data_IF_305043228708
#
_entry.id   IF_305043228708
#
_cell.length_a   1.000
_cell.length_b   1.000
_cell.length_c   1.000
_cell.angle_alpha   90.00
_cell.angle_beta   90.00
_cell.angle_gamma   90.00
#
_symmetry.space_group_name_H-M   'P 1'
#
loop_
_entity.id
_entity.type
_entity.pdbx_description
1 polymer ?
#
# COMPACT_ATOMS: atom_id res chain seq x y z
N UNK A 1 7.27 4.12 -12.01
CA UNK A 1 6.69 3.11 -10.81
C UNK A 1 5.58 4.44 -10.22
N UNK A 2 4.86 3.38 -10.04
CA UNK A 2 2.62 3.74 -9.74
C UNK A 2 2.88 4.23 -8.30
N UNK A 3 3.80 3.45 -7.25
CA UNK A 3 4.09 4.09 -5.95
C UNK A 3 4.37 5.01 -5.46
N UNK A 4 5.42 5.74 -6.56
CA UNK A 4 6.07 7.01 -5.85
C UNK A 4 5.24 8.61 -6.42
N UNK A 5 3.94 7.98 -7.82
CA UNK A 5 3.09 9.08 -7.95
C UNK A 5 1.92 8.84 -6.92
N UNK A 6 1.64 8.31 -5.92
CA UNK A 6 0.48 8.03 -4.75
C UNK A 6 0.65 9.75 -4.22
N UNK A 7 0.04 10.24 -4.12
CA UNK A 7 -0.30 11.50 -2.53
C UNK A 7 -0.62 10.79 -1.05
N UNK A 8 -0.43 11.78 -0.38
CA UNK A 8 -0.34 11.22 0.74
C UNK A 8 -1.83 11.27 1.31
N UNK A 9 -2.66 11.09 0.69
CA UNK A 9 -4.34 11.01 1.31
C UNK A 9 -4.25 9.76 0.26
N UNK A 10 -4.10 9.41 -0.88
CA UNK A 10 -4.47 8.58 -1.27
C UNK A 10 -3.58 7.16 -0.51
N UNK A 11 -2.42 6.96 -0.11
CA UNK A 11 -1.77 6.17 1.11
C UNK A 11 -2.51 6.14 2.22
N UNK A 12 -3.06 7.25 2.54
CA UNK A 12 -3.67 6.98 3.97
C UNK A 12 -5.41 6.44 3.73
N UNK A 13 -5.75 6.06 1.92
CA UNK A 13 -6.98 5.67 2.16
C UNK A 13 -6.70 4.43 1.77
N UNK A 14 -5.65 3.78 1.35
CA UNK A 14 -4.92 2.30 0.88
C UNK A 14 -4.84 1.68 2.18
N UNK A 15 -4.01 2.20 3.24
CA UNK A 15 -4.01 1.56 4.38
C UNK A 15 -5.25 1.29 5.24
N UNK A 16 -6.20 2.33 5.24
CA UNK A 16 -7.23 2.25 5.53
C UNK A 16 -8.15 1.21 4.97
N UNK A 17 -7.90 0.57 3.87
CA UNK A 17 -8.49 -0.55 3.35
C UNK A 17 -7.99 -1.65 3.92
N UNK A 18 -6.46 -2.00 3.90
CA UNK A 18 -5.76 -3.11 4.00
C UNK A 18 -5.04 -3.26 5.62
N UNK A 19 -5.52 -2.72 6.24
CA UNK A 19 -5.24 -2.85 7.79
C UNK A 19 -6.13 -2.48 8.60
N UNK A 20 -6.07 -3.02 10.12
CA UNK A 20 -7.06 -3.37 10.79
C UNK A 20 -7.78 -1.84 11.34
N UNK A 21 -9.03 -1.79 11.57
CA UNK A 21 -9.91 -0.53 11.24
C UNK A 21 -9.52 0.45 12.30
N UNK A 22 -8.90 -0.42 13.67
CA UNK A 22 -8.64 0.51 14.47
C UNK A 22 -7.42 0.70 14.34
N UNK A 23 -6.03 0.86 13.06
CA UNK A 23 -5.16 0.88 13.27
C UNK A 23 -4.78 2.74 13.23
N UNK A 24 -3.72 3.40 14.04
CA UNK A 24 -3.05 4.09 13.37
C UNK A 24 -1.95 4.63 12.82
N UNK A 25 -2.34 5.91 11.53
CA UNK A 25 -0.84 6.07 10.76
C UNK A 25 -0.43 6.63 11.54
N UNK A 26 1.00 6.10 11.82
CA UNK A 26 2.00 6.82 12.98
C UNK A 26 2.70 8.07 11.76
N UNK A 27 3.30 7.52 10.23
CA UNK A 27 3.60 8.27 10.18
C UNK A 27 4.38 7.44 8.38
N UNK A 28 4.46 8.49 7.57
CA UNK A 28 4.54 8.00 5.62
C UNK A 28 6.11 8.45 5.42
N UNK A 29 6.90 7.73 5.11
CA UNK A 29 8.17 8.09 4.68
C UNK A 29 8.25 7.64 3.29
N UNK A 30 8.31 9.09 2.81
CA UNK A 30 8.75 8.96 1.08
C UNK A 30 10.04 8.52 0.63
N UNK A 31 10.54 7.26 0.24
CA UNK A 31 11.80 7.09 -0.10
C UNK A 31 12.12 7.15 -1.68
N UNK A 32 12.63 7.52 -2.20
CA UNK A 32 13.74 7.64 -3.42
C UNK A 32 12.91 6.53 -4.39
N UNK A 33 12.83 5.51 -3.41
CA UNK A 33 12.28 4.26 -4.39
C UNK A 33 10.59 4.14 -3.83
N UNK A 34 10.53 3.27 -2.66
CA UNK A 34 9.04 2.75 -2.63
C UNK A 34 8.65 3.35 -1.18
N UNK A 35 7.49 4.00 -0.98
CA UNK A 35 7.13 4.55 0.20
C UNK A 35 6.94 3.63 1.06
N UNK A 36 6.89 4.30 2.84
CA UNK A 36 6.98 2.81 3.41
C UNK A 36 5.90 3.89 4.74
N UNK A 37 5.20 2.81 5.43
CA UNK A 37 4.53 3.44 6.03
C UNK A 37 4.63 2.75 7.46
N UNK A 38 4.40 3.27 8.40
CA UNK A 38 4.24 2.80 10.00
C UNK A 38 2.80 3.08 10.52
N UNK A 39 2.53 2.10 11.18
CA UNK A 39 1.23 1.89 12.10
C UNK A 39 1.02 1.40 13.31
N UNK A 40 0.61 2.05 14.02
CA UNK A 40 0.33 1.38 15.40
C UNK A 40 -0.99 0.67 15.40
N UNK A 41 -1.70 -0.71 15.78
CA UNK A 41 -2.31 -1.28 15.71
C UNK A 41 -1.88 -2.79 16.43
N UNK A 42 -3.01 -2.51 17.57
CA UNK A 42 -3.60 -3.47 18.81
C UNK A 42 -1.80 -3.10 19.52
N UNK A 43 -1.37 -2.02 20.09
CA UNK A 43 -0.39 -1.82 21.04
C UNK A 43 0.77 -2.49 19.89
N UNK A 44 1.14 -2.43 18.81
CA UNK A 44 2.25 -2.54 18.04
C UNK A 44 2.56 -2.21 16.84
N UNK A 45 3.84 -1.31 16.39
CA UNK A 45 4.13 -0.87 15.70
C UNK A 45 4.31 -1.99 14.20
N UNK A 46 3.68 -1.19 12.98
CA UNK A 46 3.66 -2.05 12.04
C UNK A 46 4.48 -1.32 10.71
N UNK A 47 4.98 -2.15 10.03
CA UNK A 47 6.03 -1.25 8.99
C UNK A 47 5.39 -1.58 7.85
N UNK A 48 5.10 -1.06 6.45
CA UNK A 48 4.42 -1.53 5.36
C UNK A 48 5.32 -0.79 4.34
N UNK A 49 5.69 -1.75 3.38
CA UNK A 49 6.39 -1.28 2.09
C UNK A 49 5.70 -1.07 0.70
N UNK A 50 5.11 -0.23 -0.01
CA UNK A 50 4.16 -0.36 -1.27
C UNK A 50 5.10 -0.27 -1.94
N UNK A 51 4.98 -1.29 -2.77
CA UNK A 51 5.53 -1.27 -4.12
C UNK A 51 4.06 -1.40 -5.52
N UNK A 52 4.84 -1.00 -6.76
CA UNK A 52 4.30 -1.59 -7.74
C UNK A 52 3.80 -3.05 -7.66
N UNK A 53 2.34 -2.97 -7.72
CA UNK A 53 1.81 -4.70 -7.50
C UNK A 53 1.65 -5.24 -6.44
N UNK A 54 2.41 -4.31 -5.51
CA UNK A 54 2.59 -5.68 -4.01
C UNK A 54 2.67 -4.75 -3.27
N UNK A 55 2.44 -5.30 -2.09
CA UNK A 55 2.79 -5.03 -0.90
C UNK A 55 3.95 -5.87 0.38
N UNK A 56 4.77 -5.37 0.94
CA UNK A 56 5.68 -6.07 1.79
C UNK A 56 5.15 -5.56 3.59
N UNK A 57 4.53 -6.37 4.32
CA UNK A 57 4.24 -6.10 5.43
C UNK A 57 4.81 -6.91 6.28
N UNK A 58 5.13 -6.59 8.19
CA UNK A 58 5.42 -7.68 8.46
C UNK A 58 4.72 -8.85 9.52
N UNK A 59 5.09 -10.16 9.25
CA UNK A 59 4.55 -11.79 9.74
C UNK A 59 3.03 -12.34 9.43
N UNK A 60 2.22 -11.07 9.11
CA UNK A 60 0.90 -11.43 9.17
C UNK A 60 -0.43 -10.03 8.13
N UNK A 61 0.41 -9.91 6.94
CA UNK A 61 -0.72 -9.38 6.41
C UNK A 61 -1.90 -10.20 6.11
N UNK A 62 -2.70 -9.62 6.23
CA UNK A 62 -4.19 -10.21 5.69
C UNK A 62 -4.46 -11.14 4.35
N UNK A 63 -4.37 -12.56 4.13
CA UNK A 63 -4.13 -13.67 3.39
C UNK A 63 -4.66 -12.51 1.60
N UNK A 64 -5.92 -11.44 1.97
CA UNK A 64 -6.40 -10.39 0.43
C UNK A 64 -5.73 -9.15 0.59
N UNK A 65 -5.09 -8.99 1.28
CA UNK A 65 -4.26 -7.32 1.40
C UNK A 65 -3.29 -7.02 -0.03
N UNK A 66 -2.91 -7.84 -0.24
CA UNK A 66 -2.31 -7.93 -1.41
C UNK A 66 -3.22 -7.83 -2.57
N UNK A 67 -4.99 -8.26 -2.70
CA UNK A 67 -5.64 -7.48 -3.51
C UNK A 67 -5.88 -6.69 -3.57
N UNK A 68 -6.86 -6.33 -2.66
CA UNK A 68 -7.18 -5.08 -1.52
C UNK A 68 -6.62 -3.57 -2.12
N UNK A 69 -5.27 -4.30 -1.47
CA UNK A 69 -3.85 -3.21 -2.49
C UNK A 69 -4.24 -3.03 -4.30
N UNK A 70 -4.03 -3.91 -4.23
CA UNK A 70 -3.98 -3.51 -6.09
C UNK A 70 -5.17 -3.62 -6.42
N UNK A 71 -6.69 -3.17 -5.84
CA UNK A 71 -7.92 -2.65 -6.42
C UNK A 71 -7.75 -1.33 -5.67
N UNK A 72 -7.01 -0.75 -4.60
CA UNK A 72 -7.01 0.89 -4.50
C UNK A 72 -6.06 1.06 -5.42
N UNK A 73 -4.96 0.77 -6.02
CA UNK A 73 -4.09 0.85 -7.39
C UNK A 73 -4.86 1.24 -8.37
N UNK A 74 -5.75 0.05 -9.04
CA UNK A 74 -6.07 0.16 -9.86
C UNK A 74 -7.45 0.95 -10.02
N UNK A 75 -7.92 1.42 -8.51
CA UNK A 75 -9.31 2.42 -8.46
C UNK A 75 -8.42 3.86 -9.21
N UNK A 76 -7.03 4.20 -8.11
CA UNK A 76 -6.30 5.50 -8.64
C UNK A 76 -5.47 5.58 -10.06
N UNK A 77 -4.89 4.57 -10.41
CA UNK A 77 -4.45 4.73 -11.89
C UNK A 77 -4.85 3.99 -13.18
N UNK A 78 -6.33 3.58 -12.82
CA UNK A 78 -6.93 2.95 -14.16
C UNK A 78 -6.33 1.88 -15.07
N UNK A 79 -6.70 2.05 -16.39
CA UNK A 79 -6.58 0.97 -16.79
C UNK A 79 -4.96 0.95 -17.63
N UNK A 80 -4.45 1.91 -17.36
CA UNK A 80 -3.05 1.77 -17.45
C UNK A 80 -2.01 1.02 -17.06
N UNK A 81 -2.58 1.10 -15.31
CA UNK A 81 -1.56 0.40 -14.32
C UNK A 81 -1.92 -1.03 -14.64
N UNK A 82 -3.48 -1.74 -14.54
CA UNK A 82 -3.93 -3.08 -15.31
C UNK A 82 -2.65 -3.69 -16.60
N UNK A 83 -2.99 -2.58 -17.93
CA UNK A 83 -2.32 -2.93 -18.77
C UNK A 83 -0.29 -3.48 -18.12
N UNK A 84 -0.09 -2.61 -17.82
CA UNK A 84 1.78 -2.53 -17.31
C UNK A 84 1.77 -3.24 -16.28
N UNK A 85 0.63 -4.15 -15.42
CA UNK A 85 0.80 -4.97 -14.92
C UNK A 85 1.17 -6.80 -15.91
N UNK A 86 0.00 -6.79 -16.89
CA UNK A 86 -0.12 -7.75 -17.68
C UNK A 86 1.28 -8.17 -18.46
N UNK A 87 1.59 -7.14 -18.78
CA UNK A 87 2.87 -6.73 -19.61
C UNK A 87 4.19 -6.79 -19.15
N UNK A 88 3.66 -7.22 -17.84
CA UNK A 88 5.05 -7.18 -16.54
C UNK A 88 5.94 -8.95 -17.08
N UNK A 89 6.91 -8.79 -17.79
CA UNK A 89 7.97 -10.20 -18.18
C UNK A 89 9.06 -9.91 -17.03
#
# INVERSE_FOLDING_TARGET
MYVKRLKDDEILQIMRVISDPDCEIVSIFRKVTDPEVVINSQDMEERYVLHDYDIEGFDYLPDDSTRMYRKEMLRIFGEKYAADYMLRR
#
